data_IF_759896544641
#
_entry.id   IF_759896544641
#
_cell.length_a   1.000
_cell.length_b   1.000
_cell.length_c   1.000
_cell.angle_alpha   90.00
_cell.angle_beta   90.00
_cell.angle_gamma   90.00
#
_symmetry.space_group_name_H-M   'P 1'
#
loop_
_entity.id
_entity.type
_entity.pdbx_description
1 polymer ?
#
# COMPACT_ATOMS: atom_id res chain seq x y z
N UNK A 1 14.03 2.90 -20.25
CA UNK A 1 13.96 1.64 -19.58
C UNK A 1 12.37 1.76 -19.34
N UNK A 2 11.78 1.11 -19.86
CA UNK A 2 9.85 1.06 -19.07
C UNK A 2 10.03 1.36 -17.49
N UNK A 3 9.76 2.41 -16.90
CA UNK A 3 9.54 2.65 -15.50
C UNK A 3 9.03 2.04 -14.94
N UNK A 4 8.80 1.62 -13.41
CA UNK A 4 7.79 0.62 -12.52
C UNK A 4 6.47 1.26 -12.70
N UNK A 5 5.46 0.79 -13.01
CA UNK A 5 4.18 1.46 -13.23
C UNK A 5 3.58 2.03 -11.47
N UNK A 6 3.50 3.60 -11.40
CA UNK A 6 3.01 4.03 -9.91
C UNK A 6 1.95 3.20 -9.88
N UNK A 7 1.74 3.14 -8.50
CA UNK A 7 0.47 2.50 -7.50
C UNK A 7 -0.23 3.75 -6.45
N UNK A 8 -1.18 3.64 -6.73
CA UNK A 8 -1.33 4.95 -5.78
C UNK A 8 -2.79 4.16 -5.03
N UNK A 9 -2.56 3.93 -3.85
CA UNK A 9 -3.53 3.14 -2.68
C UNK A 9 -4.46 3.95 -1.53
N UNK A 10 -5.95 3.86 -1.70
CA UNK A 10 -6.59 4.79 -0.97
C UNK A 10 -7.04 3.41 0.20
N UNK A 11 -6.19 3.54 1.54
CA UNK A 11 -6.23 3.23 2.81
C UNK A 11 -7.44 3.62 3.49
N UNK A 12 -9.08 3.28 3.62
CA UNK A 12 -9.90 3.91 3.83
C UNK A 12 -9.54 3.78 5.58
N UNK A 13 -8.68 2.86 6.19
CA UNK A 13 -9.06 2.48 7.26
C UNK A 13 -10.21 2.27 8.31
N UNK A 14 -10.79 3.09 9.45
CA UNK A 14 -12.47 2.11 9.96
C UNK A 14 -12.81 3.41 9.56
N UNK A 15 -13.17 3.72 8.29
CA UNK A 15 -14.14 4.77 7.83
C UNK A 15 -15.32 4.53 6.69
N UNK A 16 -15.81 4.80 6.29
CA UNK A 16 -17.21 4.47 6.04
C UNK A 16 -17.91 3.11 5.84
N UNK A 17 -19.26 3.48 6.07
CA UNK A 17 -20.02 2.39 6.03
C UNK A 17 -20.47 2.05 4.76
N UNK A 18 -21.09 0.96 4.20
CA UNK A 18 -21.38 0.36 2.63
C UNK A 18 -22.00 1.38 1.36
N UNK A 19 -22.90 2.43 2.31
CA UNK A 19 -23.34 3.30 1.92
C UNK A 19 -23.02 4.46 1.40
N UNK A 20 -22.24 4.52 2.55
CA UNK A 20 -20.72 5.88 1.71
C UNK A 20 -19.84 5.79 0.98
N UNK A 21 -18.91 3.93 1.26
CA UNK A 21 -18.52 3.47 0.62
C UNK A 21 -19.28 3.46 -1.06
N UNK A 22 -20.34 3.15 -1.19
CA UNK A 22 -21.06 2.99 -2.79
C UNK A 22 -20.99 4.45 -3.24
N UNK A 23 -21.04 5.35 -2.53
CA UNK A 23 -21.18 6.89 -2.45
C UNK A 23 -20.09 8.05 -3.60
N UNK A 24 -18.93 7.68 -2.33
CA UNK A 24 -17.70 7.66 -2.24
C UNK A 24 -16.77 7.04 -4.06
N UNK A 25 -17.08 5.92 -4.04
CA UNK A 25 -16.68 5.17 -5.21
C UNK A 25 -17.49 5.46 -6.68
N UNK A 26 -18.70 5.80 -6.01
CA UNK A 26 -19.69 6.23 -7.70
C UNK A 26 -19.16 7.98 -8.11
N UNK A 27 -19.05 8.63 -7.16
CA UNK A 27 -18.13 9.80 -7.36
C UNK A 27 -17.31 9.74 -8.30
N UNK A 28 -16.11 8.81 -7.44
CA UNK A 28 -15.05 8.65 -7.73
C UNK A 28 -14.60 7.88 -9.35
N UNK A 29 -15.46 7.14 -9.31
CA UNK A 29 -15.62 6.58 -11.19
C UNK A 29 -16.12 7.67 -12.16
N UNK A 30 -17.24 8.38 -11.47
CA UNK A 30 -17.73 9.43 -12.88
C UNK A 30 -16.76 10.56 -13.09
N UNK A 31 -15.92 10.92 -12.13
CA UNK A 31 -15.25 11.96 -12.16
C UNK A 31 -13.54 11.23 -12.63
N UNK A 32 -13.18 10.51 -12.46
CA UNK A 32 -11.95 9.14 -13.00
C UNK A 32 -11.88 9.58 -14.81
N UNK A 33 -11.35 10.18 -15.39
CA UNK A 33 -11.32 9.61 -16.47
C UNK A 33 -10.31 9.29 -17.11
N UNK A 34 -10.33 8.46 -18.62
CA UNK A 34 -8.99 7.07 -19.54
C UNK A 34 -7.39 7.53 -18.84
N UNK A 35 -7.17 9.05 -19.31
CA UNK A 35 -5.80 9.75 -19.03
C UNK A 35 -4.93 9.51 -17.43
N UNK A 36 -6.13 9.61 -16.52
CA UNK A 36 -6.06 9.97 -14.81
C UNK A 36 -5.29 8.23 -14.87
N UNK A 37 -6.22 7.14 -15.59
CA UNK A 37 -5.50 5.99 -15.15
C UNK A 37 -4.53 5.39 -16.53
N UNK A 38 -4.31 5.88 -17.32
CA UNK A 38 -3.50 5.11 -18.30
C UNK A 38 -1.94 5.79 -17.84
N UNK A 39 -1.98 6.63 -16.78
CA UNK A 39 -0.58 6.67 -16.23
C UNK A 39 -0.41 5.71 -14.46
N UNK A 40 -1.31 5.31 -13.94
CA UNK A 40 -0.74 4.58 -12.74
C UNK A 40 -2.19 3.68 -12.50
N UNK A 41 -1.74 3.34 -12.01
CA UNK A 41 -2.69 2.15 -11.37
C UNK A 41 -3.42 2.47 -9.80
N UNK A 42 -4.60 2.32 -9.59
CA UNK A 42 -5.14 2.89 -8.61
C UNK A 42 -5.50 1.63 -7.77
N UNK A 43 -5.34 1.68 -6.30
CA UNK A 43 -6.77 0.87 -5.73
C UNK A 43 -6.74 1.37 -4.80
N UNK A 44 -8.57 0.72 -4.12
CA UNK A 44 -8.81 1.66 -2.83
C UNK A 44 -8.90 -0.21 -2.02
N UNK A 45 -8.55 0.08 -0.34
CA UNK A 45 -9.18 -1.19 0.52
C UNK A 45 -9.86 -0.17 1.71
N UNK A 46 -11.58 -0.51 1.47
CA UNK A 46 -12.02 -0.56 2.08
C UNK A 46 -12.47 -1.27 3.69
N UNK A 47 -12.92 -1.39 4.62
CA UNK A 47 -13.34 -1.93 5.91
C UNK A 47 -14.22 -3.30 5.31
N UNK A 48 -13.47 -4.38 5.86
CA UNK A 48 -14.24 -5.64 5.24
C UNK A 48 -15.72 -5.88 5.34
N UNK A 49 -16.40 -4.88 5.82
CA UNK A 49 -17.71 -4.85 5.73
C UNK A 49 -18.52 -4.32 4.47
N UNK A 50 -17.22 -3.55 3.62
CA UNK A 50 -17.82 -2.85 2.81
C UNK A 50 -17.01 -3.74 1.43
N UNK A 51 -15.92 -4.28 1.69
CA UNK A 51 -15.49 -4.98 0.58
C UNK A 51 -16.30 -5.47 -0.33
N UNK A 52 -17.41 -6.38 -0.24
CA UNK A 52 -18.34 -6.65 -1.20
C UNK A 52 -19.35 -6.09 -2.07
N UNK A 53 -19.94 -4.72 -1.77
CA UNK A 53 -20.17 -3.26 -1.61
C UNK A 53 -19.75 -3.42 -2.93
N UNK A 54 -18.14 -2.54 -2.49
CA UNK A 54 -17.10 -1.77 -3.34
C UNK A 54 -16.50 -2.73 -4.73
N UNK A 55 -16.63 -4.26 -4.64
CA UNK A 55 -16.41 -4.93 -5.72
C UNK A 55 -17.67 -5.04 -6.86
N UNK A 56 -18.74 -5.16 -6.22
CA UNK A 56 -19.77 -5.47 -7.12
C UNK A 56 -19.91 -3.88 -7.51
N UNK A 57 -20.08 -2.93 -7.47
CA UNK A 57 -19.91 -1.58 -7.79
C UNK A 57 -19.08 -1.13 -9.08
N UNK A 58 -17.62 -1.97 -8.67
CA UNK A 58 -15.72 -1.99 -9.78
C UNK A 58 -16.73 -2.61 -10.85
N UNK A 59 -17.25 -4.00 -10.32
CA UNK A 59 -17.61 -3.98 -11.43
C UNK A 59 -18.42 -4.23 -12.81
N UNK A 60 -19.75 -3.82 -11.60
CA UNK A 60 -21.15 -3.62 -12.68
C UNK A 60 -20.98 -2.05 -13.40
N UNK A 61 -20.53 -1.00 -12.54
CA UNK A 61 -20.10 0.48 -13.34
C UNK A 61 -18.50 0.59 -14.20
N UNK A 62 -17.93 -0.53 -14.51
CA UNK A 62 -16.59 -1.08 -14.65
C UNK A 62 -15.66 0.34 -13.98
N UNK A 63 -15.45 1.00 -12.76
CA UNK A 63 -14.54 1.48 -12.47
C UNK A 63 -13.14 1.73 -12.81
N UNK A 64 -12.45 1.93 -13.09
CA UNK A 64 -11.13 1.63 -13.32
C UNK A 64 -10.07 1.71 -12.03
N UNK A 65 -10.35 0.99 -10.71
CA UNK A 65 -9.63 1.23 -9.60
C UNK A 65 -10.02 -0.73 -8.95
N UNK A 66 -8.70 -1.10 -9.00
CA UNK A 66 -8.45 -2.47 -7.91
C UNK A 66 -8.56 -2.29 -6.51
N UNK A 67 -9.68 -3.57 -6.24
CA UNK A 67 -10.11 -3.93 -5.31
C UNK A 67 -8.35 -4.15 -4.52
N UNK A 68 -8.98 -3.97 -3.28
CA UNK A 68 -7.68 -3.87 -2.07
C UNK A 68 -8.33 -4.64 -0.72
N UNK A 69 -7.70 -4.88 0.18
CA UNK A 69 -8.14 -5.38 1.60
C UNK A 69 -7.16 -4.69 2.63
N UNK A 70 -7.04 -4.33 4.16
CA UNK A 70 -6.50 -3.79 4.87
C UNK A 70 -5.84 -4.35 5.55
N UNK A 71 -6.38 -5.79 5.49
CA UNK A 71 -5.27 -6.89 6.33
C UNK A 71 -5.97 -8.56 5.82
N UNK A 72 -5.57 -9.66 5.94
CA UNK A 72 -6.25 -10.62 6.31
C UNK A 72 -5.19 -11.60 7.49
N UNK A 73 -5.83 -12.93 7.75
CA UNK A 73 -5.45 -14.10 8.59
C UNK A 73 -4.38 -14.42 7.61
N UNK A 74 -3.32 -15.02 8.23
CA UNK A 74 -2.10 -15.95 7.82
C UNK A 74 -2.76 -17.63 7.70
N UNK A 75 -3.86 -17.74 7.52
CA UNK A 75 -4.94 -19.24 7.66
C UNK A 75 -5.85 -18.91 6.89
N UNK A 76 -6.42 -20.04 5.92
CA UNK A 76 -7.18 -19.93 4.73
C UNK A 76 -8.69 -20.29 5.46
N UNK A 77 -8.53 -20.52 6.91
CA UNK A 77 -9.93 -21.13 7.51
C UNK A 77 -9.10 -21.57 8.81
N UNK A 78 -10.39 -21.87 9.84
CA UNK A 78 -10.15 -22.29 10.68
C UNK A 78 -10.86 -21.92 11.91
N UNK A 79 -10.85 -21.68 13.23
CA UNK A 79 -11.74 -21.56 14.41
C UNK A 79 -10.53 -19.58 15.13
N UNK A 80 -11.04 -19.00 14.16
CA UNK A 80 -10.71 -17.72 14.65
C UNK A 80 -11.58 -16.72 13.86
N UNK A 81 -12.37 -16.45 15.04
CA UNK A 81 -13.90 -15.84 15.29
C UNK A 81 -13.46 -14.18 14.89
N UNK A 82 -14.42 -13.50 13.89
CA UNK A 82 -13.88 -12.28 13.69
C UNK A 82 -12.36 -11.81 12.60
N UNK A 83 -11.80 -12.92 11.89
CA UNK A 83 -10.33 -12.97 10.71
C UNK A 83 -11.08 -13.57 9.91
N UNK A 84 -10.77 -12.59 8.93
CA UNK A 84 -10.91 -12.77 7.40
C UNK A 84 -9.88 -13.56 6.53
N UNK A 85 -10.07 -14.73 6.26
CA UNK A 85 -9.18 -15.52 5.33
C UNK A 85 -8.51 -14.51 4.33
N UNK A 86 -7.36 -15.05 3.24
CA UNK A 86 -6.82 -14.36 2.01
C UNK A 86 -7.71 -15.25 1.55
N UNK A 87 -8.10 -16.50 1.43
CA UNK A 87 -9.39 -16.91 0.17
C UNK A 87 -10.19 -16.53 0.16
N UNK A 88 -10.98 -16.22 1.39
CA UNK A 88 -12.41 -14.91 1.28
C UNK A 88 -11.88 -14.04 0.17
N UNK A 89 -10.90 -13.11 0.40
CA UNK A 89 -9.98 -11.97 -0.41
C UNK A 89 -10.22 -12.26 -1.49
N UNK A 90 -9.24 -13.26 -1.87
CA UNK A 90 -9.23 -13.88 -3.23
C UNK A 90 -10.65 -13.45 -4.06
N UNK A 91 -11.92 -14.86 -3.33
CA UNK A 91 -12.59 -14.98 -4.26
C UNK A 91 -13.89 -13.84 -4.40
N UNK A 92 -13.38 -12.80 -3.58
CA UNK A 92 -14.34 -11.37 -3.68
C UNK A 92 -13.56 -10.68 -5.20
N UNK A 93 -11.91 -11.13 -5.21
CA UNK A 93 -11.07 -10.65 -6.54
C UNK A 93 -10.20 -9.44 -6.38
N UNK A 94 -10.16 -9.56 -4.93
CA UNK A 94 -8.82 -8.36 -4.15
C UNK A 94 -8.06 -8.95 -5.20
N UNK A 95 -7.08 -7.53 -5.31
CA UNK A 95 -6.05 -7.46 -5.62
C UNK A 95 -4.40 -7.43 -5.27
N UNK A 96 -4.63 -6.35 -3.82
CA UNK A 96 -3.84 -6.37 -3.12
C UNK A 96 -4.58 -6.07 -1.68
N UNK A 97 -3.41 -6.32 -0.73
CA UNK A 97 -3.76 -6.76 0.37
C UNK A 97 -2.48 -5.67 1.16
N UNK A 98 -3.24 -5.39 2.77
CA UNK A 98 -2.03 -4.24 2.96
C UNK A 98 -1.60 -5.09 3.97
N UNK A 99 -0.88 -5.35 4.69
CA UNK A 99 0.30 -6.09 5.09
C UNK A 99 1.34 -5.73 6.16
N UNK A 100 0.85 -5.82 7.63
CA UNK A 100 1.67 -5.13 8.47
C UNK A 100 1.50 -3.39 9.02
N UNK A 101 0.55 -3.29 8.21
CA UNK A 101 -0.02 -1.60 8.55
C UNK A 101 0.52 -1.09 9.91
N UNK A 102 1.53 0.07 10.04
CA UNK A 102 2.02 0.30 11.39
C UNK A 102 0.74 0.20 12.62
N UNK A 103 -0.52 0.57 12.52
CA UNK A 103 -1.93 0.68 13.41
C UNK A 103 -1.57 -0.47 13.41
N UNK A 104 -1.48 -1.60 13.14
CA UNK A 104 -1.69 -3.44 12.71
C UNK A 104 -0.61 -3.17 13.95
N UNK A 105 0.52 -2.95 13.82
CA UNK A 105 1.33 -3.28 14.42
C UNK A 105 1.43 -3.20 16.28
N UNK A 106 1.03 -1.53 15.87
CA UNK A 106 1.48 -0.65 17.75
C UNK A 106 -0.17 -1.27 18.28
N UNK A 107 -1.24 -1.06 17.40
CA UNK A 107 -2.64 -1.40 18.33
C UNK A 107 -3.18 -2.70 18.37
N UNK A 108 -2.49 -3.83 17.34
CA UNK A 108 -2.86 -4.92 17.71
C UNK A 108 -2.16 -5.83 18.11
N UNK A 109 -0.47 -5.51 18.10
CA UNK A 109 0.69 -6.12 18.43
C UNK A 109 1.05 -7.29 17.27
N UNK A 110 0.71 -6.73 15.78
CA UNK A 110 0.99 -7.64 14.81
C UNK A 110 2.55 -8.11 14.71
N UNK A 111 3.04 -8.92 14.58
CA UNK A 111 4.85 -9.17 15.66
C UNK A 111 5.47 -9.18 13.73
N UNK A 112 6.51 -9.32 13.13
CA UNK A 112 7.58 -9.38 11.88
C UNK A 112 6.80 -11.02 11.35
N UNK A 113 7.00 -11.63 12.22
CA UNK A 113 7.18 -12.98 11.90
C UNK A 113 5.41 -13.42 11.41
N UNK A 114 4.31 -12.40 12.40
CA UNK A 114 2.80 -12.61 11.71
C UNK A 114 2.88 -11.84 10.47
N UNK A 115 3.61 -10.63 10.28
CA UNK A 115 3.63 -9.96 8.85
C UNK A 115 4.33 -10.99 7.65
N UNK A 116 5.22 -11.55 7.96
CA UNK A 116 5.79 -12.67 7.26
C UNK A 116 4.85 -13.84 6.59
N UNK A 117 3.94 -14.64 8.03
CA UNK A 117 3.15 -15.55 7.84
C UNK A 117 1.93 -14.82 6.69
N UNK A 118 1.27 -13.99 7.08
CA UNK A 118 0.44 -12.84 6.30
C UNK A 118 0.91 -12.84 4.84
N UNK A 119 1.86 -12.28 4.47
CA UNK A 119 2.76 -11.92 3.36
C UNK A 119 2.47 -13.25 2.56
N UNK A 120 3.09 -14.59 3.12
CA UNK A 120 2.79 -15.74 2.10
C UNK A 120 1.70 -16.38 1.98
N UNK A 121 0.84 -16.32 3.05
CA UNK A 121 -0.72 -16.38 2.89
C UNK A 121 -1.29 -15.30 1.96
N UNK A 122 -1.21 -13.99 1.52
CA UNK A 122 -1.82 -13.67 0.36
C UNK A 122 -1.16 -13.93 -1.02
N UNK A 123 0.07 -14.24 -1.24
CA UNK A 123 0.83 -14.81 -2.20
C UNK A 123 0.50 -15.90 -2.60
N UNK A 124 0.30 -16.99 -1.61
CA UNK A 124 -0.88 -18.11 -1.92
C UNK A 124 -1.83 -18.09 -2.82
N UNK A 125 -2.42 -17.15 -2.61
CA UNK A 125 -4.10 -16.68 -3.37
C UNK A 125 -3.91 -15.90 -4.59
N UNK A 126 -2.41 -15.78 -4.68
CA UNK A 126 -1.81 -14.80 -6.01
C UNK A 126 -2.63 -13.38 -6.14
N UNK A 127 -2.61 -12.90 -4.96
CA UNK A 127 -2.97 -11.38 -4.65
C UNK A 127 -1.64 -11.19 -4.38
N UNK A 128 -1.58 -9.39 -4.40
CA UNK A 128 -0.06 -8.70 -4.66
C UNK A 128 -0.07 -8.19 -2.66
N UNK A 129 0.48 -8.29 -1.89
CA UNK A 129 1.07 -7.69 -0.58
C UNK A 129 1.66 -6.59 -0.80
N UNK A 130 1.17 -5.50 0.10
CA UNK A 130 1.30 -4.11 0.08
C UNK A 130 2.40 -4.39 1.60
N UNK A 131 3.60 -4.51 1.88
CA UNK A 131 4.29 -5.06 3.07
C UNK A 131 4.68 -3.10 3.74
N UNK A 132 4.21 -2.93 5.17
CA UNK A 132 4.32 -2.09 5.09
C UNK A 132 5.04 -2.07 6.37
N UNK A 133 6.60 -1.23 6.54
CA UNK A 133 7.49 -0.86 6.83
C UNK A 133 7.77 0.73 7.67
N UNK A 134 8.48 0.54 8.98
CA UNK A 134 8.60 2.19 8.88
C UNK A 134 9.36 1.88 10.51
N UNK A 135 9.98 2.84 11.05
CA UNK A 135 10.29 3.59 12.46
C UNK A 135 9.84 4.36 13.38
N UNK A 136 9.96 4.06 14.07
CA UNK A 136 9.22 5.37 15.22
C UNK A 136 9.56 6.45 15.48
N UNK A 137 9.22 7.22 16.24
CA UNK A 137 10.16 8.40 16.25
C UNK A 137 11.10 8.49 17.21
N UNK A 138 11.12 7.21 18.29
CA UNK A 138 12.74 6.90 18.99
C UNK A 138 13.07 6.40 18.19
N UNK A 139 12.91 5.89 17.41
CA UNK A 139 13.70 4.74 16.46
C UNK A 139 14.81 5.77 15.47
N UNK A 140 13.96 6.70 14.93
CA UNK A 140 14.61 8.19 13.97
C UNK A 140 15.53 8.66 15.37
N UNK A 141 14.98 9.38 16.47
CA UNK A 141 15.78 10.07 17.06
C UNK A 141 17.11 9.47 17.64
N UNK A 142 17.21 7.95 17.51
CA UNK A 142 18.35 7.16 17.94
C UNK A 142 18.88 7.01 16.71
N UNK A 143 18.45 7.51 15.44
CA UNK A 143 19.49 7.17 14.61
C UNK A 143 19.54 5.79 13.85
N UNK A 144 18.64 4.72 13.95
CA UNK A 144 18.22 3.67 13.97
C UNK A 144 16.80 2.79 12.52
N UNK A 145 16.89 4.21 12.20
CA UNK A 145 15.63 4.11 10.59
C UNK A 145 16.33 2.42 9.70
N UNK A 146 17.62 2.66 9.26
CA UNK A 146 18.04 1.55 8.26
C UNK A 146 17.78 0.41 8.95
N UNK A 147 18.45 0.72 10.26
CA UNK A 147 18.20 -1.28 11.37
C UNK A 147 17.00 -1.51 11.60
N UNK A 148 16.16 -0.48 11.81
CA UNK A 148 14.63 -1.07 11.70
C UNK A 148 13.87 -1.31 10.26
N UNK A 149 14.45 -0.44 9.33
CA UNK A 149 13.93 -1.21 8.20
C UNK A 149 14.97 -2.43 7.38
N UNK A 150 16.14 -2.30 7.67
CA UNK A 150 16.43 -3.80 7.30
C UNK A 150 15.78 -5.14 8.17
N UNK A 151 15.80 -4.91 9.46
CA UNK A 151 14.85 -5.91 10.69
C UNK A 151 13.68 -6.11 9.78
N UNK A 152 12.90 -5.32 9.32
CA UNK A 152 11.01 -5.79 8.96
C UNK A 152 11.23 -6.06 7.26
N UNK A 153 12.05 -5.34 6.74
CA UNK A 153 12.23 -6.24 4.98
C UNK A 153 12.87 -7.83 5.18
N UNK A 154 13.86 -7.77 5.49
CA UNK A 154 14.46 -8.96 5.66
C UNK A 154 13.30 -10.24 6.57
N UNK A 155 12.99 -9.94 7.62
CA UNK A 155 11.66 -10.35 8.03
C UNK A 155 10.62 -10.84 7.07
N UNK A 156 10.33 -9.74 6.13
CA UNK A 156 8.89 -9.93 5.35
C UNK A 156 9.45 -10.83 3.97
N UNK A 157 10.64 -10.94 3.58
CA UNK A 157 11.15 -11.59 2.48
C UNK A 157 12.09 -12.95 2.26
N UNK A 158 12.02 -13.03 3.92
CA UNK A 158 12.97 -14.53 4.24
C UNK A 158 11.57 -15.66 3.77
N UNK A 159 12.89 -16.43 2.80
CA UNK A 159 12.22 -17.86 1.69
C UNK A 159 11.62 -17.39 1.19
N UNK A 160 11.16 -16.20 0.50
CA UNK A 160 10.41 -15.76 -1.23
C UNK A 160 11.44 -15.88 -1.79
N UNK A 161 10.85 -16.45 -3.34
CA UNK A 161 11.57 -16.52 -4.58
C UNK A 161 11.73 -14.97 -4.77
N UNK A 162 13.13 -14.71 -5.71
CA UNK A 162 13.52 -13.52 -6.35
C UNK A 162 12.33 -12.49 -7.74
N UNK A 163 11.37 -14.00 -8.14
CA UNK A 163 10.74 -13.16 -8.82
C UNK A 163 9.13 -13.12 -7.87
N UNK A 164 8.81 -13.66 -6.90
CA UNK A 164 7.86 -13.01 -6.15
C UNK A 164 8.47 -12.04 -4.67
N UNK A 165 9.40 -11.52 -4.74
CA UNK A 165 10.26 -10.33 -3.99
C UNK A 165 9.87 -8.99 -5.34
N UNK A 166 10.22 -9.34 -6.93
CA UNK A 166 9.75 -8.23 -7.87
C UNK A 166 8.37 -8.31 -7.89
N UNK A 167 7.44 -8.71 -7.50
CA UNK A 167 6.11 -8.71 -7.66
C UNK A 167 5.43 -8.22 -5.91
N UNK A 168 6.22 -7.67 -5.30
CA UNK A 168 5.50 -7.16 -4.57
C UNK A 168 5.42 -5.55 -4.28
N UNK A 169 4.83 -4.99 -3.28
CA UNK A 169 4.74 -3.91 -2.73
C UNK A 169 5.23 -3.42 -1.44
N UNK A 170 6.24 -2.67 -1.33
CA UNK A 170 6.39 -2.37 0.20
C UNK A 170 6.18 -0.91 0.12
N UNK A 171 5.61 -0.56 1.29
CA UNK A 171 5.13 0.93 1.96
C UNK A 171 6.07 1.15 2.84
N UNK A 172 6.70 2.43 2.93
CA UNK A 172 7.42 3.04 3.72
C UNK A 172 6.43 4.20 4.10
N UNK A 173 6.56 3.75 5.94
CA UNK A 173 5.61 4.54 6.73
C UNK A 173 6.49 5.22 7.96
N UNK A 174 6.38 5.92 7.45
CA UNK A 174 7.58 6.87 8.81
C UNK A 174 6.26 6.91 9.94
N UNK A 175 6.39 6.40 10.97
CA UNK A 175 5.69 6.86 12.03
C UNK A 175 5.18 8.34 12.65
N UNK A 176 6.62 8.69 13.02
CA UNK A 176 6.82 10.09 13.79
C UNK A 176 5.97 10.71 12.96
N UNK A 177 5.61 10.54 11.36
CA UNK A 177 4.49 11.81 10.81
C UNK A 177 3.24 10.86 10.17
N UNK A 178 2.92 10.27 10.99
CA UNK A 178 1.38 9.55 10.99
C UNK A 178 0.60 10.16 11.87
N UNK A 179 -0.40 11.08 11.25
CA UNK A 179 -0.81 11.76 12.25
C UNK A 179 -0.88 12.58 13.42
N UNK A 180 0.12 13.18 13.34
CA UNK A 180 1.49 13.75 14.01
C UNK A 180 1.27 15.20 14.10
N UNK A 181 0.55 15.77 13.10
CA UNK A 181 0.82 17.20 12.51
C UNK A 181 2.48 17.03 11.59
N UNK A 182 3.34 16.54 11.91
CA UNK A 182 4.82 16.26 11.14
C UNK A 182 4.34 15.56 9.91
N UNK A 183 5.28 16.13 8.38
CA UNK A 183 5.06 15.81 7.33
C UNK A 183 7.04 15.79 7.48
N UNK A 184 7.23 14.30 7.02
CA UNK A 184 8.19 13.62 5.89
C UNK A 184 8.72 14.64 4.68
N UNK A 185 9.66 14.54 4.71
CA UNK A 185 9.84 15.53 3.18
C UNK A 185 10.09 14.64 2.25
N UNK A 186 10.19 14.65 1.24
CA UNK A 186 10.20 13.97 -0.27
C UNK A 186 11.41 13.27 -0.59
N UNK A 187 12.51 14.18 0.19
CA UNK A 187 13.76 13.29 0.50
C UNK A 187 13.90 12.24 1.55
N UNK A 188 13.14 12.46 2.79
CA UNK A 188 12.91 11.41 3.80
C UNK A 188 12.64 10.26 2.94
N UNK A 189 11.57 10.27 2.43
CA UNK A 189 10.97 9.36 1.52
C UNK A 189 11.68 8.50 0.29
N UNK A 190 12.53 9.32 -0.33
CA UNK A 190 13.43 8.94 -0.96
C UNK A 190 14.83 7.89 -0.58
N UNK A 191 15.13 8.57 0.67
CA UNK A 191 16.66 8.18 1.42
C UNK A 191 15.57 6.82 1.89
N UNK A 192 14.85 6.47 2.16
CA UNK A 192 14.06 5.26 2.94
C UNK A 192 13.99 4.38 1.42
N UNK A 193 13.06 5.14 0.47
CA UNK A 193 12.82 3.80 -0.83
C UNK A 193 14.47 3.59 -1.86
N UNK A 194 15.34 4.39 -1.36
CA UNK A 194 16.42 3.38 -1.79
C UNK A 194 17.31 2.84 -0.96
N UNK A 195 17.22 2.58 0.03
CA UNK A 195 17.81 1.92 1.08
C UNK A 195 16.99 0.82 1.02
N UNK A 196 15.43 0.59 1.41
CA UNK A 196 14.50 -0.39 0.87
C UNK A 196 14.85 -1.16 -0.23
N UNK A 197 15.14 -0.85 -1.33
CA UNK A 197 15.49 -1.27 -2.58
C UNK A 197 16.59 -1.99 -3.06
N UNK A 198 18.13 -1.25 -2.10
CA UNK A 198 19.24 -2.05 -2.23
C UNK A 198 19.17 -2.95 -1.44
N UNK A 199 18.18 -3.28 0.17
CA UNK A 199 18.18 -4.07 0.86
C UNK A 199 17.75 -5.75 -0.23
N UNK A 200 16.32 -5.05 -0.72
CA UNK A 200 15.75 -6.44 -1.91
C UNK A 200 16.66 -6.57 -3.07
N UNK A 201 17.08 -5.64 -3.70
CA UNK A 201 18.72 -6.12 -4.26
C UNK A 201 20.04 -7.19 -4.04
N UNK A 202 20.00 -6.83 -2.71
CA UNK A 202 21.16 -7.49 -1.75
C UNK A 202 20.50 -9.02 -1.28
N UNK A 203 19.04 -9.18 -1.17
CA UNK A 203 18.32 -10.62 -1.05
C UNK A 203 18.43 -10.92 -2.12
N UNK A 204 17.23 -10.61 -2.98
CA UNK A 204 16.39 -11.11 -4.16
C UNK A 204 17.13 -11.02 -5.55
N UNK A 205 18.27 -9.88 -5.49
CA UNK A 205 19.12 -9.92 -7.14
C UNK A 205 18.42 -8.12 -7.45
N UNK A 206 19.01 -7.73 -8.54
CA UNK A 206 18.94 -6.60 -9.23
C UNK A 206 17.77 -6.39 -9.77
N UNK A 207 17.08 -7.69 -10.71
CA UNK A 207 16.17 -7.77 -11.26
C UNK A 207 14.82 -7.80 -10.53
N UNK A 208 14.98 -8.04 -9.17
CA UNK A 208 13.55 -8.29 -8.16
C UNK A 208 13.86 -6.56 -7.66
N UNK A 209 15.03 -5.95 -7.14
CA UNK A 209 14.88 -4.55 -6.80
C UNK A 209 14.73 -3.37 -8.12
N UNK A 210 14.70 -3.95 -8.89
CA UNK A 210 14.41 -3.12 -10.47
C UNK A 210 12.44 -3.16 -10.22
N UNK A 211 12.16 -4.26 -9.94
CA UNK A 211 10.70 -4.53 -10.32
C UNK A 211 9.58 -3.97 -9.25
N UNK A 212 10.70 -4.26 -7.95
CA UNK A 212 9.76 -3.96 -6.54
C UNK A 212 9.13 -2.41 -6.54
N UNK A 213 7.84 -2.32 -6.72
CA UNK A 213 7.18 -0.87 -6.57
C UNK A 213 7.32 -0.72 -4.79
N UNK A 214 7.53 0.78 -4.28
CA UNK A 214 8.18 1.45 -3.06
C UNK A 214 7.20 2.59 -3.03
N UNK A 215 6.28 2.34 -2.32
CA UNK A 215 5.46 3.45 -1.98
C UNK A 215 5.46 4.40 -0.72
N UNK A 216 5.01 5.44 -0.72
CA UNK A 216 5.57 5.80 0.28
C UNK A 216 4.06 6.40 0.88
N UNK A 217 3.69 6.00 2.55
CA UNK A 217 2.69 5.89 3.30
C UNK A 217 2.51 6.63 4.41
N UNK A 218 3.38 7.46 4.57
CA UNK A 218 3.11 9.21 5.45
C UNK A 218 1.93 9.98 5.13
N UNK A 219 2.02 11.46 5.69
CA UNK A 219 1.05 12.29 5.53
C UNK A 219 1.17 12.66 4.18
N UNK A 220 -0.24 11.95 3.10
CA UNK A 220 0.03 12.43 2.10
C UNK A 220 -1.27 13.13 1.56
N UNK A 221 -1.05 14.03 0.97
CA UNK A 221 -2.10 15.26 0.64
C UNK A 221 -1.78 15.69 -0.82
N UNK A 222 -2.91 16.22 -1.67
CA UNK A 222 -2.69 16.52 -3.11
C UNK A 222 -1.40 17.81 -3.53
N UNK A 223 -1.54 17.97 -2.29
CA UNK A 223 -0.40 19.14 -2.47
C UNK A 223 0.99 18.95 -2.19
N UNK A 224 0.82 17.73 -2.12
CA UNK A 224 2.54 17.32 -1.56
C UNK A 224 2.71 16.00 -2.06
N UNK A 225 2.25 15.41 -3.11
CA UNK A 225 1.40 14.19 -3.53
C UNK A 225 2.72 14.41 -4.96
N UNK A 226 2.90 15.01 -5.34
CA UNK A 226 4.19 15.43 -6.43
C UNK A 226 4.83 15.64 -5.90
N UNK A 227 5.73 16.07 -5.33
CA UNK A 227 7.13 15.90 -4.42
C UNK A 227 7.09 14.78 -4.35
N UNK A 228 6.71 13.98 -3.65
CA UNK A 228 6.83 12.63 -3.75
C UNK A 228 7.09 11.83 -4.61
N UNK A 229 6.27 12.16 -5.50
CA UNK A 229 6.15 11.04 -6.89
C UNK A 229 7.02 11.56 -8.26
N UNK A 230 8.01 12.51 -7.57
CA UNK A 230 8.96 13.28 -8.20
C UNK A 230 10.11 12.72 -8.10
N UNK A 231 10.28 11.79 -6.62
CA UNK A 231 11.58 10.83 -6.25
C UNK A 231 11.68 9.80 -7.13
N UNK A 232 13.24 9.50 -7.63
CA UNK A 232 13.18 8.30 -8.32
C UNK A 232 12.69 6.69 -7.98
N UNK A 233 12.80 6.92 -6.48
CA UNK A 233 12.71 5.29 -6.13
C UNK A 233 11.41 5.36 -5.38
N UNK A 234 10.29 6.32 -5.49
CA UNK A 234 9.03 6.46 -4.63
C UNK A 234 8.29 5.85 -5.98
N UNK A 235 7.82 4.66 -6.41
CA UNK A 235 6.93 4.43 -7.09
C UNK A 235 5.37 4.31 -6.84
N UNK A 236 4.64 5.07 -6.21
CA UNK A 236 3.07 5.71 -5.48
C UNK A 236 3.45 5.96 -4.05
N UNK A 237 1.98 5.92 -3.66
CA UNK A 237 1.44 6.54 -2.61
C UNK A 237 0.81 5.39 -1.87
N UNK A 238 0.59 5.26 -0.37
CA UNK A 238 -0.21 4.37 0.22
C UNK A 238 -1.25 5.64 1.29
N UNK A 239 -2.18 6.02 0.53
CA UNK A 239 -2.97 7.37 1.07
C UNK A 239 -4.14 7.13 2.03
N UNK A 240 -3.90 7.44 3.26
CA UNK A 240 -4.93 7.82 4.49
C UNK A 240 -5.83 8.41 4.21
N UNK A 241 -6.49 10.01 4.95
CA UNK A 241 -7.45 10.49 4.95
C UNK A 241 -7.85 11.38 3.79
N UNK A 242 -6.50 11.64 2.81
CA UNK A 242 -6.97 12.16 1.63
C UNK A 242 -7.88 10.95 0.35
N UNK A 243 -8.00 9.76 1.46
CA UNK A 243 -8.42 8.98 0.20
C UNK A 243 -9.66 8.68 0.30
N UNK A 244 -10.24 9.50 1.60
CA UNK A 244 -12.03 9.32 2.23
C UNK A 244 -13.14 9.99 0.78
N UNK A 245 -12.30 11.50 0.08
CA UNK A 245 -13.30 11.96 -0.44
C UNK A 245 -12.71 11.69 -1.67
N UNK A 246 -14.43 11.61 -2.75
CA UNK A 246 -13.63 11.06 -4.18
C UNK A 246 -12.98 12.27 -5.17
N UNK A 247 -12.73 13.87 -5.09
CA UNK A 247 -12.07 14.92 -5.52
C UNK A 247 -10.90 14.94 -4.87
N UNK A 248 -10.44 15.02 -3.54
CA UNK A 248 -9.06 15.18 -3.21
C UNK A 248 -8.28 13.71 -3.14
N UNK A 249 -9.00 12.48 -3.21
CA UNK A 249 -8.32 11.49 -3.92
C UNK A 249 -8.50 11.20 -5.20
N UNK A 250 -8.92 11.94 -6.25
CA UNK A 250 -8.72 12.05 -7.35
C UNK A 250 -7.12 12.82 -7.89
N UNK A 251 -7.07 14.57 -7.20
CA UNK A 251 -6.56 15.06 -6.95
C UNK A 251 -5.42 14.40 -6.96
N UNK A 252 -5.11 13.82 -5.84
CA UNK A 252 -3.93 12.97 -5.77
C UNK A 252 -3.19 11.51 -6.80
N UNK A 253 -4.27 11.05 -7.22
CA UNK A 253 -4.20 10.34 -8.82
C UNK A 253 -3.80 11.26 -9.49
N UNK A 254 -4.01 12.42 -10.04
CA UNK A 254 -3.49 13.68 -11.24
C UNK A 254 -2.32 13.57 -10.94
N UNK A 255 -2.13 13.98 -9.67
CA UNK A 255 -0.33 14.52 -9.20
C UNK A 255 0.40 13.55 -9.35
N UNK A 256 0.23 12.05 -8.92
CA UNK A 256 0.87 11.16 -9.02
C UNK A 256 1.00 10.85 -10.34
N UNK A 257 0.37 11.06 -11.66
CA UNK A 257 0.17 10.25 -12.65
C UNK A 257 1.07 11.57 -13.30
N UNK A 258 0.95 12.91 -13.51
CA UNK A 258 1.49 13.59 -13.97
C UNK A 258 3.04 13.66 -13.67
N UNK A 259 3.63 13.24 -12.97
CA UNK A 259 5.03 13.04 -12.76
C UNK A 259 5.47 11.89 -13.21
N UNK A 260 4.94 10.80 -13.63
CA UNK A 260 5.17 9.32 -14.64
C UNK A 260 5.19 9.81 -16.24
N UNK A 261 4.17 10.83 -16.76
CA UNK A 261 3.85 10.78 -18.03
C UNK A 261 5.51 12.12 -18.57
N UNK A 262 6.30 12.30 -17.53
CA UNK A 262 7.11 13.32 -17.61
C UNK A 262 8.33 12.90 -18.80
#
# INVERSE_FOLDING_TARGET
>A
MAGRRPLISGNWKMHHDHIEALHMLRDLGLRLKPEDVAAVDVSVHPPFTDLRTVQTLVEKEAIPVQLGAQHCSDEDAGARTGEVSPHMLARLGTRYVIVGHSERRTLFGMSDATVAATLKAVLRHAMVPIVCVGETEEERAAGRTEAKLEEQVLSALDGLSPELVGGLVVAYEPLWAIGTGQAASAMDAEDASVFIRALVGKVAGQPAADAVRIQYGGSVQAENAADFMSEPDVDGLLVGGASLQAGTFLDVIRAGGACYRS
#
